data_IF_214437022499
#
_entry.id   IF_214437022499
#
_cell.length_a   1.000
_cell.length_b   1.000
_cell.length_c   1.000
_cell.angle_alpha   90.00
_cell.angle_beta   90.00
_cell.angle_gamma   90.00
#
_symmetry.space_group_name_H-M   'P 1'
#
loop_
_entity.id
_entity.type
_entity.pdbx_description
1 polymer ?
#
# COMPACT_ATOMS: atom_id res chain seq x y z
N UNK A 1 -0.13 -31.65 -13.39
CA UNK A 1 0.80 -31.21 -12.50
C UNK A 1 0.57 -31.26 -10.99
N UNK A 2 1.78 -31.44 -10.06
CA UNK A 2 1.34 -31.50 -8.88
C UNK A 2 2.02 -30.26 -8.09
N UNK A 3 0.94 -30.05 -7.46
CA UNK A 3 1.06 -28.98 -6.83
C UNK A 3 1.86 -28.88 -5.45
N UNK A 4 2.25 -27.99 -5.23
CA UNK A 4 3.22 -28.25 -3.84
C UNK A 4 2.22 -27.54 -2.56
N UNK A 5 2.33 -28.40 -1.55
CA UNK A 5 1.64 -28.30 -0.23
C UNK A 5 2.27 -26.85 0.59
N UNK A 6 3.21 -26.26 0.42
CA UNK A 6 3.49 -24.92 0.67
C UNK A 6 2.17 -23.54 0.11
N UNK A 7 1.78 -24.16 -0.98
CA UNK A 7 0.24 -23.21 -1.30
C UNK A 7 -0.62 -23.58 -0.59
N UNK A 8 -1.08 -24.73 0.28
CA UNK A 8 -1.98 -25.03 0.87
C UNK A 8 -2.47 -23.93 1.93
N UNK A 9 -2.89 -22.72 1.76
CA UNK A 9 -2.87 -21.73 2.56
C UNK A 9 -4.19 -20.90 2.38
N UNK A 10 -5.01 -20.60 3.27
CA UNK A 10 -6.13 -19.95 3.58
C UNK A 10 -6.29 -18.77 2.66
N UNK A 11 -7.14 -18.56 2.15
CA UNK A 11 -7.39 -17.17 1.26
C UNK A 11 -7.49 -16.23 1.78
N UNK A 12 -7.72 -14.81 1.27
CA UNK A 12 -7.86 -13.81 1.87
C UNK A 12 -9.33 -13.55 1.82
N UNK A 13 -10.12 -14.31 3.02
CA UNK A 13 -12.05 -14.43 3.03
C UNK A 13 -12.17 -12.75 2.65
N UNK A 14 -11.57 -11.73 2.90
CA UNK A 14 -12.32 -10.39 2.82
C UNK A 14 -12.39 -10.17 1.32
N UNK A 15 -11.99 -10.51 0.59
CA UNK A 15 -12.38 -10.56 -1.13
C UNK A 15 -13.45 -11.17 -1.21
N UNK A 16 -14.45 -12.24 -0.77
CA UNK A 16 -15.37 -12.75 -0.73
C UNK A 16 -16.63 -11.79 -0.37
N UNK A 17 -16.38 -11.48 0.58
CA UNK A 17 -17.22 -10.67 1.19
C UNK A 17 -17.41 -9.02 0.39
N UNK A 18 -15.92 -8.42 -0.03
CA UNK A 18 -16.05 -7.85 -0.88
C UNK A 18 -16.82 -7.73 -2.51
N UNK A 19 -16.66 -9.02 -2.95
CA UNK A 19 -17.35 -9.51 -3.80
C UNK A 19 -19.02 -9.87 -3.84
N UNK A 20 -19.44 -10.11 -2.95
CA UNK A 20 -20.69 -10.00 -2.40
C UNK A 20 -21.53 -8.59 -2.46
N UNK A 21 -20.65 -7.94 -1.43
CA UNK A 21 -21.04 -6.73 -1.77
C UNK A 21 -20.88 -5.94 -3.19
N UNK A 22 -19.91 -5.85 -4.12
CA UNK A 22 -20.56 -5.74 -5.10
C UNK A 22 -21.35 -6.09 -5.93
N UNK A 23 -21.85 -7.53 -6.23
CA UNK A 23 -22.66 -8.20 -6.73
C UNK A 23 -24.06 -7.75 -6.15
N UNK A 24 -24.72 -7.93 -5.30
CA UNK A 24 -25.69 -6.90 -4.35
C UNK A 24 -25.94 -5.70 -5.15
N UNK A 25 -25.12 -4.53 -5.07
CA UNK A 25 -25.21 -3.77 -5.63
C UNK A 25 -25.16 -3.55 -7.44
N UNK A 26 -24.58 -4.37 -7.92
CA UNK A 26 -24.63 -4.59 -9.26
C UNK A 26 -26.42 -5.05 -9.30
N UNK A 27 -27.01 -5.61 -8.49
CA UNK A 27 -28.04 -6.06 -8.36
C UNK A 27 -29.37 -5.16 -8.07
N UNK A 28 -28.84 -3.62 -7.76
CA UNK A 28 -29.46 -2.67 -7.49
C UNK A 28 -29.54 -2.55 -6.12
N UNK A 29 -28.92 -3.05 -5.04
CA UNK A 29 -29.04 -3.41 -3.49
C UNK A 29 -28.55 -1.60 -3.10
N UNK A 30 -28.91 -1.26 -2.15
CA UNK A 30 -27.88 -0.51 -1.51
C UNK A 30 -27.30 -0.71 0.14
N UNK A 31 -25.84 -0.81 -0.41
CA UNK A 31 -24.91 -1.24 0.25
C UNK A 31 -24.06 -0.34 1.23
N UNK A 32 -24.30 -0.37 2.31
CA UNK A 32 -22.98 0.43 3.34
C UNK A 32 -22.07 -0.40 3.33
N UNK A 33 -20.82 -0.04 3.09
CA UNK A 33 -19.54 -0.72 3.47
C UNK A 33 -18.66 -0.41 4.66
N UNK A 34 -19.13 -1.67 5.28
CA UNK A 34 -17.83 -1.85 6.42
C UNK A 34 -16.88 -3.07 6.91
N UNK A 35 -16.88 -3.35 5.97
CA UNK A 35 -16.37 -4.63 5.73
C UNK A 35 -14.43 -4.39 4.93
N UNK A 36 -14.50 -3.09 4.51
CA UNK A 36 -13.22 -2.21 3.89
C UNK A 36 -12.14 -1.65 4.77
N UNK A 37 -10.72 -2.74 4.69
CA UNK A 37 -9.82 -2.77 5.52
C UNK A 37 -8.83 -1.37 5.62
N UNK A 38 -9.09 -0.35 4.28
CA UNK A 38 -8.67 0.78 3.84
C UNK A 38 -9.08 2.03 4.33
N UNK A 39 -8.49 3.16 4.39
CA UNK A 39 -9.23 4.25 4.57
C UNK A 39 -9.08 4.94 3.13
N UNK A 40 -10.47 5.56 2.94
CA UNK A 40 -11.66 6.20 1.86
C UNK A 40 -10.94 7.72 1.37
N UNK A 41 -9.77 8.40 2.07
CA UNK A 41 -9.11 9.47 1.57
C UNK A 41 -7.83 9.01 0.14
N UNK A 42 -7.74 9.72 -0.11
CA UNK A 42 -6.64 9.65 -1.19
C UNK A 42 -5.32 9.85 -0.65
N UNK A 43 -4.50 9.31 -1.23
CA UNK A 43 -2.84 10.05 -0.78
C UNK A 43 -2.75 11.30 -0.72
N UNK A 44 -1.88 11.94 0.48
CA UNK A 44 -1.35 13.16 0.94
C UNK A 44 -1.15 13.84 -0.65
N UNK A 45 -2.05 15.43 -0.84
CA UNK A 45 -1.47 16.20 -1.71
C UNK A 45 0.22 16.03 -2.51
N UNK A 46 0.67 16.13 -1.44
CA UNK A 46 2.34 16.91 -1.53
C UNK A 46 2.59 15.19 -2.15
N UNK A 47 2.51 13.98 -1.95
CA UNK A 47 2.90 12.81 -2.59
C UNK A 47 2.63 12.70 -3.74
N UNK A 48 1.46 13.30 -4.31
CA UNK A 48 0.59 13.19 -5.40
C UNK A 48 1.26 14.19 -6.85
N UNK A 49 1.56 15.55 -5.84
CA UNK A 49 2.28 16.25 -6.64
C UNK A 49 3.22 15.79 -6.71
N UNK A 50 4.34 15.44 -5.93
CA UNK A 50 5.87 14.89 -6.31
C UNK A 50 5.77 13.79 -7.67
N UNK A 51 5.01 12.82 -7.48
CA UNK A 51 4.67 11.41 -8.60
C UNK A 51 4.21 12.07 -10.03
N UNK A 52 3.66 12.86 -9.68
CA UNK A 52 3.51 13.76 -11.19
C UNK A 52 4.27 14.62 -11.62
N UNK A 53 4.89 15.57 -10.76
CA UNK A 53 6.52 15.50 -11.23
C UNK A 53 7.56 14.88 -11.77
N UNK A 54 7.28 13.62 -11.34
CA UNK A 54 8.72 12.49 -11.40
C UNK A 54 8.41 11.91 -12.78
N UNK A 55 6.86 11.34 -12.82
CA UNK A 55 6.25 10.92 -14.26
C UNK A 55 6.92 11.96 -15.35
N UNK A 56 7.05 13.04 -15.42
CA UNK A 56 7.36 13.38 -16.59
C UNK A 56 8.95 14.07 -17.04
N UNK A 57 9.92 14.16 -15.80
CA UNK A 57 11.12 14.18 -16.20
C UNK A 57 12.08 12.85 -15.00
N UNK A 58 11.27 12.01 -15.08
CA UNK A 58 12.28 10.74 -14.54
C UNK A 58 12.28 9.12 -15.78
N UNK A 59 13.04 8.73 -15.83
CA UNK A 59 12.99 7.33 -16.26
C UNK A 59 12.34 6.39 -14.93
N UNK A 60 12.07 6.62 -14.25
CA UNK A 60 11.41 5.81 -13.12
C UNK A 60 11.77 4.39 -13.17
N UNK A 61 13.25 3.63 -13.59
CA UNK A 61 14.01 2.62 -13.44
C UNK A 61 13.91 1.85 -12.16
N UNK A 62 15.08 0.86 -12.32
CA UNK A 62 15.46 0.36 -11.11
C UNK A 62 16.06 0.63 -9.76
N UNK A 63 15.81 1.02 -8.67
CA UNK A 63 16.18 1.45 -7.63
C UNK A 63 17.31 0.57 -6.56
N UNK A 64 17.99 1.06 -5.59
CA UNK A 64 18.94 -0.23 -5.26
C UNK A 64 17.53 -0.69 -4.35
N UNK A 65 18.37 -2.22 -4.21
CA UNK A 65 17.52 -3.54 -3.39
C UNK A 65 16.85 -3.21 -2.27
N UNK A 66 17.90 -1.89 -1.58
CA UNK A 66 17.01 -1.49 -0.04
C UNK A 66 16.21 -0.68 -0.17
N UNK A 67 15.66 -0.21 -1.07
CA UNK A 67 15.17 1.06 -1.82
C UNK A 67 15.87 2.46 -1.67
N UNK A 68 15.45 3.62 -2.35
CA UNK A 68 15.91 4.89 -2.53
C UNK A 68 16.64 5.76 -1.09
N UNK A 69 17.60 6.05 -0.79
CA UNK A 69 18.62 6.62 0.44
C UNK A 69 17.20 7.53 1.07
N UNK A 70 17.05 8.53 0.61
CA UNK A 70 16.30 9.38 0.57
C UNK A 70 15.26 9.12 1.78
N UNK A 71 14.48 7.75 0.89
CA UNK A 71 13.32 7.65 1.59
C UNK A 71 13.42 6.72 3.10
N UNK A 72 14.45 6.32 3.03
CA UNK A 72 15.01 5.74 3.92
C UNK A 72 15.80 6.28 5.15
N UNK A 73 16.07 7.87 4.71
CA UNK A 73 16.60 9.05 6.00
C UNK A 73 15.37 9.50 6.57
N UNK A 74 14.51 9.66 5.34
CA UNK A 74 13.52 10.22 5.87
C UNK A 74 12.19 9.34 6.95
N UNK A 75 12.36 8.33 6.66
CA UNK A 75 11.67 7.60 7.80
C UNK A 75 12.58 7.00 8.94
N UNK A 76 14.07 7.00 9.21
CA UNK A 76 14.58 7.42 10.47
C UNK A 76 14.26 8.32 10.68
N UNK A 77 14.50 9.97 10.33
CA UNK A 77 14.33 10.98 10.70
C UNK A 77 12.60 11.25 11.26
N UNK A 78 11.49 10.48 11.02
CA UNK A 78 10.17 10.48 11.47
C UNK A 78 10.52 9.45 12.56
N UNK A 79 10.92 8.74 12.59
CA UNK A 79 11.01 8.08 14.04
C UNK A 79 11.65 8.73 15.15
N UNK A 80 12.69 9.66 14.73
CA UNK A 80 13.05 10.43 16.00
C UNK A 80 12.39 11.76 16.06
N UNK A 81 11.67 12.75 15.17
CA UNK A 81 10.86 13.33 15.46
C UNK A 81 9.47 12.88 16.18
N UNK A 82 8.86 11.89 15.98
CA UNK A 82 7.59 11.26 16.38
C UNK A 82 7.69 10.83 18.03
N UNK A 83 8.84 9.75 17.81
CA UNK A 83 9.26 9.00 18.86
C UNK A 83 10.33 8.78 19.66
N UNK A 84 11.23 9.59 19.26
CA UNK A 84 12.34 9.99 20.13
C UNK A 84 13.33 8.78 20.20
N UNK A 85 12.96 8.14 18.79
CA UNK A 85 13.82 6.89 18.66
C UNK A 85 15.37 7.28 17.19
N UNK A 86 16.35 6.93 17.74
CA UNK A 86 17.42 7.64 16.47
C UNK A 86 17.53 5.83 15.98
N UNK A 87 17.16 6.22 14.73
CA UNK A 87 17.30 4.79 13.71
C UNK A 87 18.45 4.67 12.67
N UNK A 88 19.60 3.97 12.39
CA UNK A 88 20.27 3.97 11.77
C UNK A 88 19.71 4.01 10.43
N UNK A 89 19.47 4.95 9.21
CA UNK A 89 19.04 4.40 7.65
C UNK A 89 19.56 3.03 6.57
N UNK A 90 20.76 2.54 6.96
CA UNK A 90 21.53 1.76 6.49
C UNK A 90 21.09 0.30 6.81
N UNK A 91 20.18 0.34 8.34
CA UNK A 91 20.39 -0.82 8.55
C UNK A 91 18.56 -1.40 8.44
#
# INVERSE_FOLDING_TARGET
MRLSSRGEVDPFIVMDVMEAARKAEAAGRHIIHMEVGQPSTPAPRLARDRLAAAMEGEALGYTVALGLPELREGIAALYRRWYGVDLDPAR
#
